data_IF_040776156004
#
_entry.id   IF_040776156004
#
_cell.length_a   1.000
_cell.length_b   1.000
_cell.length_c   1.000
_cell.angle_alpha   90.00
_cell.angle_beta   90.00
_cell.angle_gamma   90.00
#
_symmetry.space_group_name_H-M   'P 1'
#
loop_
_entity.id
_entity.type
_entity.pdbx_description
1 polymer ?
#
# COMPACT_ATOMS: atom_id res chain seq x y z
N UNK A 1 -20.41 9.47 -0.05
CA UNK A 1 -19.43 8.78 0.40
C UNK A 1 -18.94 7.90 -0.61
N UNK A 2 -17.81 8.48 -0.95
CA UNK A 2 -16.70 7.55 -2.48
C UNK A 2 -15.62 7.37 -1.22
N UNK A 3 -15.81 6.02 -0.90
CA UNK A 3 -14.77 5.44 -0.90
C UNK A 3 -13.37 4.87 -1.98
N UNK A 4 -12.87 6.01 -2.12
CA UNK A 4 -11.74 5.77 -3.58
C UNK A 4 -10.70 5.01 -2.90
N UNK A 5 -10.60 3.64 -3.04
CA UNK A 5 -9.72 2.61 -3.09
C UNK A 5 -9.35 2.12 -3.85
N UNK A 6 -7.84 2.22 -4.41
CA UNK A 6 -7.78 1.58 -5.75
C UNK A 6 -6.63 0.03 -5.67
N UNK A 7 -6.94 -0.99 -6.62
CA UNK A 7 -6.63 -2.13 -6.31
C UNK A 7 -5.50 -2.63 -7.15
N UNK A 8 -4.27 -2.60 -7.27
CA UNK A 8 -3.22 -2.69 -8.31
C UNK A 8 -2.12 -3.56 -8.08
N UNK A 9 -1.70 -4.67 -9.35
CA UNK A 9 -0.87 -5.70 -9.12
C UNK A 9 0.38 -4.98 -9.35
N UNK A 10 1.43 -5.08 -8.37
CA UNK A 10 2.94 -4.72 -8.24
C UNK A 10 3.49 -5.64 -9.34
N UNK A 11 3.98 -5.24 -10.18
CA UNK A 11 5.09 -5.63 -11.07
C UNK A 11 6.49 -5.07 -10.84
N UNK A 12 7.26 -6.33 -10.22
CA UNK A 12 8.72 -5.99 -10.00
C UNK A 12 8.62 -4.73 -9.36
N UNK A 13 9.91 -3.59 -10.61
CA UNK A 13 10.24 -2.18 -10.19
C UNK A 13 9.19 -1.35 -10.31
N UNK A 14 7.64 -1.71 -10.62
CA UNK A 14 6.58 -0.60 -11.54
C UNK A 14 6.58 0.25 -10.04
N UNK A 15 6.58 1.84 -10.64
CA UNK A 15 6.17 2.77 -9.96
C UNK A 15 4.64 2.69 -9.28
N UNK A 16 4.76 2.49 -8.61
CA UNK A 16 3.09 2.90 -7.71
C UNK A 16 2.78 3.92 -7.54
N UNK A 17 1.33 4.05 -7.77
CA UNK A 17 0.90 5.36 -7.64
C UNK A 17 -0.39 5.70 -6.51
N UNK A 18 0.27 6.67 -5.33
CA UNK A 18 -0.07 7.26 -4.60
C UNK A 18 -0.32 8.01 -4.57
N UNK A 19 -1.88 8.87 -4.32
CA UNK A 19 -1.63 10.50 -4.25
C UNK A 19 -1.24 11.46 -5.37
N UNK A 20 -1.53 10.96 -6.64
CA UNK A 20 -1.38 11.59 -7.40
C UNK A 20 0.26 11.80 -7.86
N UNK A 21 1.13 10.89 -6.82
CA UNK A 21 2.55 11.03 -7.19
C UNK A 21 3.12 9.26 -7.47
N UNK A 22 3.94 9.22 -7.84
CA UNK A 22 4.66 7.75 -8.22
C UNK A 22 5.98 7.18 -7.52
N UNK A 23 6.06 6.25 -6.88
CA UNK A 23 6.91 5.83 -6.01
C UNK A 23 7.47 4.01 -6.34
N UNK A 24 8.44 3.86 -6.33
CA UNK A 24 9.05 3.09 -5.82
C UNK A 24 8.71 1.87 -5.34
N UNK A 25 8.33 0.34 -4.75
CA UNK A 25 8.34 -0.57 -3.44
C UNK A 25 9.56 0.23 -2.70
N UNK A 26 10.94 0.20 -3.04
CA UNK A 26 12.03 0.25 -2.58
C UNK A 26 11.86 1.74 -1.53
N UNK A 27 11.68 3.25 -2.28
CA UNK A 27 11.47 4.42 -1.84
C UNK A 27 10.01 4.16 -0.78
N UNK A 28 9.00 3.39 -0.85
CA UNK A 28 7.74 3.55 0.06
C UNK A 28 8.11 2.66 1.65
N UNK A 29 9.13 1.51 1.14
CA UNK A 29 9.97 0.89 1.87
C UNK A 29 11.43 1.33 2.70
N UNK A 30 11.52 2.64 2.16
CA UNK A 30 12.31 3.99 2.85
C UNK A 30 13.78 3.00 2.81
N UNK A 31 13.91 2.40 1.36
CA UNK A 31 15.47 1.87 0.42
C UNK A 31 15.46 0.03 1.56
N UNK A 32 14.42 -0.46 2.21
CA UNK A 32 14.72 -1.56 2.38
C UNK A 32 14.63 -2.52 2.20
N UNK A 33 15.81 -3.25 1.14
CA UNK A 33 15.61 -3.85 -0.16
C UNK A 33 15.41 -5.37 0.30
N UNK A 34 15.13 -5.94 1.23
CA UNK A 34 14.83 -7.19 1.86
C UNK A 34 13.22 -7.31 2.23
N UNK A 35 13.07 -6.13 2.67
CA UNK A 35 11.36 -5.75 2.87
C UNK A 35 10.92 -5.58 1.35
N UNK A 36 11.12 -5.11 0.98
CA UNK A 36 10.72 -5.34 -0.82
C UNK A 36 9.99 -6.13 -1.31
N UNK A 37 11.77 -7.46 -1.18
CA UNK A 37 11.13 -8.73 -2.19
C UNK A 37 10.45 -9.48 -1.84
N UNK A 38 9.32 -9.31 -0.36
CA UNK A 38 8.56 -10.10 0.46
C UNK A 38 7.23 -9.37 -0.87
N UNK A 39 7.35 -8.47 -0.86
CA UNK A 39 5.71 -7.96 -1.41
C UNK A 39 6.33 -7.48 -3.17
N UNK A 40 7.43 -7.63 -3.47
CA UNK A 40 7.66 -7.85 -5.10
C UNK A 40 6.21 -9.03 -5.44
N UNK A 41 5.97 -8.64 -7.01
CA UNK A 41 4.62 -9.27 -7.74
C UNK A 41 3.85 -9.68 -6.54
N UNK A 42 3.20 -9.04 -5.97
CA UNK A 42 1.99 -8.92 -5.41
C UNK A 42 1.02 -8.42 -5.40
N UNK A 43 0.29 -7.82 -4.44
CA UNK A 43 -1.00 -6.64 -4.89
C UNK A 43 -1.22 -5.89 -3.58
N UNK A 44 -1.48 -4.47 -3.92
CA UNK A 44 -1.84 -3.38 -3.07
C UNK A 44 -2.98 -2.53 -2.97
N UNK A 45 -2.87 -2.08 -2.50
CA UNK A 45 -4.22 -1.48 -1.97
C UNK A 45 -4.03 0.10 -1.33
N UNK A 46 -4.30 1.40 -2.04
CA UNK A 46 -4.13 2.23 -2.00
C UNK A 46 -5.59 2.78 -1.51
N UNK A 47 -5.62 3.50 0.04
CA UNK A 47 -7.13 3.81 0.14
C UNK A 47 -6.79 5.49 0.93
N UNK A 48 -7.93 6.28 0.53
CA UNK A 48 -7.58 7.49 0.90
C UNK A 48 -9.03 7.56 1.82
N UNK A 49 -8.75 8.45 3.10
CA UNK A 49 -9.64 8.84 4.03
C UNK A 49 -9.90 9.92 4.38
N UNK A 50 -11.27 10.59 3.56
CA UNK A 50 -11.79 11.82 3.73
C UNK A 50 -11.45 12.68 5.16
N UNK A 51 -11.55 13.66 5.29
CA UNK A 51 -11.70 14.87 6.54
C UNK A 51 -12.95 14.38 7.54
N UNK A 52 -13.94 13.60 6.90
CA UNK A 52 -15.62 13.09 7.04
C UNK A 52 -15.02 12.06 7.05
N UNK A 53 -14.61 11.33 6.71
CA UNK A 53 -14.46 9.38 7.15
C UNK A 53 -14.22 8.89 8.31
N UNK A 54 -14.44 7.51 8.76
CA UNK A 54 -14.28 7.43 9.87
C UNK A 54 -12.51 7.06 9.89
N UNK A 55 -11.76 7.32 10.41
CA UNK A 55 -10.71 7.78 10.78
C UNK A 55 -9.78 6.78 11.80
N UNK A 56 -10.50 5.94 11.98
CA UNK A 56 -10.14 4.60 12.70
C UNK A 56 -9.65 3.06 11.34
N UNK A 57 -8.44 2.56 11.80
CA UNK A 57 -8.04 1.03 10.21
C UNK A 57 -8.46 0.15 11.72
N UNK A 58 -8.81 -0.99 11.07
CA UNK A 58 -9.27 -1.73 11.77
C UNK A 58 -8.28 -3.05 10.98
N UNK A 59 -7.46 -4.06 11.72
CA UNK A 59 -6.65 -5.27 11.14
C UNK A 59 -7.76 -5.88 10.08
N UNK A 60 -7.18 -6.30 8.51
CA UNK A 60 -7.85 -6.89 7.85
C UNK A 60 -7.81 -8.20 8.17
N UNK A 61 -7.02 -9.43 8.66
CA UNK A 61 -7.28 -10.44 9.00
C UNK A 61 -5.94 -10.59 10.72
N UNK A 62 -6.38 -11.54 11.50
CA UNK A 62 -5.61 -12.34 12.55
C UNK A 62 -4.14 -12.03 12.22
N UNK A 63 -2.85 -11.28 12.94
CA UNK A 63 -1.86 -11.37 13.20
C UNK A 63 -1.33 -12.32 14.29
N UNK A 64 0.02 -12.64 13.76
CA UNK A 64 0.70 -13.73 14.69
C UNK A 64 1.92 -12.46 15.13
N UNK A 65 2.46 -12.64 16.16
CA UNK A 65 3.68 -11.71 16.40
C UNK A 65 4.42 -12.88 16.30
N UNK A 66 5.28 -12.63 16.30
CA UNK A 66 6.77 -13.95 15.99
C UNK A 66 7.23 -13.53 17.30
#
# INVERSE_FOLDING_TARGET
MALSASWVKIEEDKILQAKGHNYSLEALLAGNYLMADLFRNGTFVTTYLSPRDYHRVHMPCNGYSA
#
